data_IF_066672576607
#
_entry.id   IF_066672576607
#
_cell.length_a   1.000
_cell.length_b   1.000
_cell.length_c   1.000
_cell.angle_alpha   90.00
_cell.angle_beta   90.00
_cell.angle_gamma   90.00
#
_symmetry.space_group_name_H-M   'P 1'
#
loop_
_entity.id
_entity.type
_entity.pdbx_description
1 polymer ?
#
# COMPACT_ATOMS: atom_id res chain seq x y z
N UNK A 1 -14.92 5.19 11.29
CA UNK A 1 -13.35 4.35 11.54
C UNK A 1 -14.70 2.99 12.02
N UNK A 2 -15.60 3.03 13.17
CA UNK A 2 -16.40 1.90 13.57
C UNK A 2 -17.13 1.02 12.18
N UNK A 3 -17.42 2.00 11.47
CA UNK A 3 -18.80 1.66 10.13
C UNK A 3 -17.30 0.54 9.15
N UNK A 4 -16.00 1.42 8.84
CA UNK A 4 -15.16 0.31 8.10
C UNK A 4 -14.77 -0.71 8.64
N UNK A 5 -14.55 -1.48 10.03
CA UNK A 5 -14.45 -2.53 10.51
C UNK A 5 -15.42 -3.24 10.26
N UNK A 6 -16.85 -2.98 10.60
CA UNK A 6 -17.60 -3.62 10.36
C UNK A 6 -18.03 -4.27 9.06
N UNK A 7 -17.57 -3.25 7.92
CA UNK A 7 -17.35 -3.79 6.73
C UNK A 7 -16.95 -4.81 6.26
N UNK A 8 -15.28 -4.84 7.19
CA UNK A 8 -14.39 -5.64 7.38
C UNK A 8 -14.73 -7.28 7.58
N UNK A 9 -15.45 -7.05 8.68
CA UNK A 9 -16.20 -8.40 9.51
C UNK A 9 -17.30 -8.81 8.51
N UNK A 10 -17.66 -8.18 7.83
CA UNK A 10 -18.71 -8.80 6.77
C UNK A 10 -17.97 -9.71 5.95
N UNK A 11 -17.27 -9.03 5.02
CA UNK A 11 -16.02 -9.66 3.79
C UNK A 11 -15.74 -10.80 4.69
N UNK A 12 -15.10 -10.72 5.92
CA UNK A 12 -14.61 -12.08 6.58
C UNK A 12 -15.88 -13.07 7.08
N UNK A 13 -16.81 -12.87 7.32
CA UNK A 13 -18.23 -13.43 7.83
C UNK A 13 -18.11 -14.93 6.24
N UNK A 14 -18.70 -13.39 5.23
CA UNK A 14 -19.05 -14.00 3.45
C UNK A 14 -18.12 -14.90 2.84
N UNK A 15 -17.01 -14.59 3.36
CA UNK A 15 -15.70 -15.83 3.07
C UNK A 15 -15.46 -16.90 3.39
N UNK A 16 -15.77 -16.49 4.89
CA UNK A 16 -15.76 -18.45 6.08
C UNK A 16 -16.92 -18.97 5.28
N UNK A 17 -18.38 -18.40 4.95
CA UNK A 17 -19.30 -19.19 4.73
C UNK A 17 -19.13 -19.62 3.08
N UNK A 18 -18.69 -19.03 2.57
CA UNK A 18 -18.05 -19.86 1.03
C UNK A 18 -17.27 -20.52 1.22
N UNK A 19 -16.83 -20.69 2.34
CA UNK A 19 -15.16 -22.11 2.45
C UNK A 19 -14.48 -22.24 1.06
N UNK A 20 -14.19 -23.16 1.01
CA UNK A 20 -12.85 -23.35 -0.16
C UNK A 20 -13.37 -22.81 -1.28
N UNK A 21 -14.71 -23.02 -1.52
CA UNK A 21 -15.32 -22.60 -3.22
C UNK A 21 -14.69 -20.92 -3.21
N UNK A 22 -14.72 -20.02 -2.60
CA UNK A 22 -14.64 -18.55 -2.69
C UNK A 22 -15.80 -17.77 -3.18
N UNK A 23 -15.58 -16.64 -3.10
CA UNK A 23 -16.36 -15.89 -3.81
C UNK A 23 -15.75 -14.91 -5.20
N UNK A 24 -16.11 -14.74 -6.23
CA UNK A 24 -16.19 -14.09 -7.32
C UNK A 24 -16.85 -12.52 -6.67
N UNK A 25 -16.17 -11.63 -7.89
CA UNK A 25 -16.06 -10.33 -7.46
C UNK A 25 -17.71 -9.93 -7.40
N UNK A 26 -18.96 -10.17 -8.02
CA UNK A 26 -19.75 -9.54 -8.40
C UNK A 26 -20.30 -10.50 -7.25
N UNK A 27 -20.41 -11.73 -6.79
CA UNK A 27 -20.89 -12.53 -5.51
C UNK A 27 -20.59 -11.80 -3.80
N UNK A 28 -19.22 -11.66 -4.45
CA UNK A 28 -18.72 -11.26 -2.77
C UNK A 28 -19.46 -9.23 -2.87
N UNK A 29 -19.33 -8.50 -3.80
CA UNK A 29 -19.94 -7.29 -3.80
C UNK A 29 -21.10 -7.26 -3.61
N UNK A 30 -22.37 -8.39 -4.00
CA UNK A 30 -23.95 -8.99 -3.47
C UNK A 30 -24.00 -9.23 -2.07
N UNK A 31 -23.06 -10.02 -2.07
CA UNK A 31 -23.10 -10.22 -0.25
C UNK A 31 -22.79 -9.15 0.91
N UNK A 32 -21.70 -8.80 0.77
CA UNK A 32 -21.73 -7.32 1.55
C UNK A 32 -22.35 -5.76 1.25
N UNK A 33 -22.97 -6.10 0.48
CA UNK A 33 -24.04 -4.88 0.08
C UNK A 33 -23.19 -3.17 -0.52
N UNK A 34 -21.99 -3.78 -1.16
CA UNK A 34 -21.15 -2.46 -1.17
C UNK A 34 -20.64 -2.43 -2.94
N UNK A 35 -20.69 -1.56 -3.55
CA UNK A 35 -19.76 -0.84 -4.77
C UNK A 35 -18.40 -1.78 -4.88
N UNK A 36 -18.62 -2.02 -6.12
CA UNK A 36 -16.64 -2.69 -6.46
C UNK A 36 -15.20 -2.23 -5.96
N UNK A 37 -15.51 -0.57 -5.84
CA UNK A 37 -14.52 0.31 -5.00
C UNK A 37 -14.38 0.09 -3.05
N UNK A 38 -15.52 0.12 -3.03
CA UNK A 38 -15.62 -0.02 -1.65
C UNK A 38 -15.58 -1.13 -1.07
N UNK A 39 -16.19 -2.13 -1.51
CA UNK A 39 -15.89 -3.79 -1.24
C UNK A 39 -14.35 -4.30 -1.52
N UNK A 40 -13.50 -3.22 -2.28
CA UNK A 40 -11.90 -3.74 -2.36
C UNK A 40 -11.37 -3.52 -1.19
N UNK A 41 -12.04 -1.88 -0.67
CA UNK A 41 -10.93 -1.05 0.41
C UNK A 41 -11.95 -1.96 1.14
N UNK A 42 -12.58 -2.50 1.68
CA UNK A 42 -13.02 -3.27 2.81
C UNK A 42 -12.09 -5.09 2.81
N UNK A 43 -12.10 -5.34 1.81
CA UNK A 43 -11.39 -6.57 1.18
C UNK A 43 -9.78 -6.53 2.00
N UNK A 44 -9.34 -5.04 1.50
CA UNK A 44 -8.11 -4.87 1.72
C UNK A 44 -7.87 -4.98 3.50
N UNK A 45 -8.73 -4.14 3.99
CA UNK A 45 -8.91 -3.96 5.59
C UNK A 45 -9.61 -5.23 5.98
N UNK A 46 -10.09 -6.24 5.65
CA UNK A 46 -10.49 -7.05 6.28
C UNK A 46 -8.69 -8.36 6.51
N UNK A 47 -8.10 -8.18 4.75
CA UNK A 47 -6.81 -8.86 4.74
C UNK A 47 -5.63 -8.19 6.20
N UNK A 48 -5.79 -7.02 6.49
CA UNK A 48 -4.99 -6.12 7.32
C UNK A 48 -4.81 -6.60 8.34
N UNK A 49 -6.53 -6.65 8.71
CA UNK A 49 -6.95 -7.03 10.18
C UNK A 49 -6.54 -8.95 10.66
N UNK A 50 -7.14 -9.43 9.70
CA UNK A 50 -7.08 -10.67 9.80
C UNK A 50 -5.49 -11.31 9.69
N UNK A 51 -4.53 -10.80 9.47
CA UNK A 51 -3.23 -11.44 9.30
C UNK A 51 -2.99 -10.69 10.68
N UNK A 52 -3.14 -10.55 11.67
CA UNK A 52 -2.68 -9.80 12.63
C UNK A 52 -3.50 -9.85 14.08
N UNK A 53 -4.45 -11.08 14.09
CA UNK A 53 -5.21 -11.29 15.52
C UNK A 53 -4.85 -10.55 16.56
N UNK A 54 -5.24 -10.03 17.45
CA UNK A 54 -5.59 -9.08 18.62
C UNK A 54 -5.86 -10.38 20.17
N UNK A 55 -6.64 -11.53 19.47
CA UNK A 55 -7.01 -12.65 20.80
C UNK A 55 -5.42 -13.41 20.52
N UNK A 56 -5.20 -13.69 22.00
CA UNK A 56 -4.40 -15.31 21.84
C UNK A 56 -5.38 -16.65 21.38
N UNK A 57 -4.58 -17.39 20.58
CA UNK A 57 -4.85 -18.76 19.98
C UNK A 57 -5.87 -18.45 18.59
N UNK A 58 -5.90 -17.40 18.33
CA UNK A 58 -6.50 -17.04 17.08
C UNK A 58 -5.64 -17.41 15.69
N UNK A 59 -5.67 -17.94 14.79
CA UNK A 59 -4.91 -17.91 13.69
C UNK A 59 -5.02 -17.20 12.70
N UNK A 60 -3.97 -16.63 12.22
CA UNK A 60 -3.87 -15.79 11.32
C UNK A 60 -4.16 -15.78 9.91
N UNK A 61 -4.82 -15.54 9.29
CA UNK A 61 -5.70 -15.55 8.38
C UNK A 61 -5.11 -14.72 6.70
N UNK A 62 -4.57 -15.60 5.69
CA UNK A 62 -4.63 -14.45 4.60
C UNK A 62 -5.78 -14.66 3.89
N UNK A 63 -6.21 -12.98 3.54
CA UNK A 63 -7.81 -13.17 2.87
C UNK A 63 -6.91 -12.00 1.13
N UNK A 64 -7.43 -12.48 0.17
CA UNK A 64 -7.52 -11.75 -0.44
C UNK A 64 -7.72 -12.45 -2.61
N UNK A 65 -7.81 -11.98 -3.42
CA UNK A 65 -8.02 -12.56 -4.25
C UNK A 65 -6.90 -13.45 -5.10
N UNK A 66 -7.58 -14.89 -5.37
CA UNK A 66 -6.34 -15.59 -5.74
C UNK A 66 -6.96 -15.61 -7.60
N UNK A 67 -5.61 -15.20 -8.57
CA UNK A 67 -6.13 -15.19 -9.48
C UNK A 67 -5.96 -16.12 -10.68
N UNK A 68 -5.53 -17.56 -9.66
CA UNK A 68 -5.70 -18.59 -10.50
C UNK A 68 -7.31 -19.38 -10.49
N UNK A 69 -7.59 -18.74 -9.23
CA UNK A 69 -9.35 -19.11 -9.54
C UNK A 69 -10.30 -17.92 -9.52
N UNK A 70 -10.07 -17.05 -9.77
CA UNK A 70 -10.59 -15.71 -10.08
C UNK A 70 -11.53 -15.06 -9.04
N UNK A 71 -11.21 -15.72 -7.64
CA UNK A 71 -12.29 -15.29 -6.34
C UNK A 71 -11.27 -14.94 -5.51
N UNK A 72 -11.99 -14.17 -4.78
CA UNK A 72 -11.75 -14.07 -3.07
C UNK A 72 -11.79 -14.95 -1.97
N UNK A 73 -10.97 -15.40 -1.57
CA UNK A 73 -10.64 -16.36 -0.03
C UNK A 73 -10.35 -15.64 1.12
N UNK A 74 -10.57 -16.38 1.97
CA UNK A 74 -9.93 -16.72 2.80
C UNK A 74 -8.84 -18.01 2.84
N UNK A 75 -7.58 -18.06 2.55
CA UNK A 75 -6.38 -19.28 1.73
C UNK A 75 -6.83 -20.18 3.01
N UNK A 76 -7.03 -21.38 1.72
CA UNK A 76 -7.49 -22.73 2.12
C UNK A 76 -6.00 -23.77 2.18
N UNK A 77 -5.13 -22.93 1.82
CA UNK A 77 -3.57 -24.08 1.47
C UNK A 77 -2.46 -22.67 1.73
N UNK A 78 -1.56 -22.73 1.81
CA UNK A 78 -0.59 -22.45 1.50
C UNK A 78 0.13 -21.84 0.63
N UNK A 79 0.02 -22.82 -0.52
CA UNK A 79 0.03 -22.49 -2.06
C UNK A 79 -0.73 -21.11 -2.73
N UNK A 80 -2.39 -21.17 -1.76
CA UNK A 80 -3.17 -20.41 -2.16
C UNK A 80 -2.68 -18.98 -1.90
N UNK A 81 -2.37 -19.11 -0.40
CA UNK A 81 -1.82 -17.50 0.19
C UNK A 81 -0.52 -17.21 -0.44
N UNK A 82 0.19 -17.87 -0.82
CA UNK A 82 1.55 -17.22 -1.88
C UNK A 82 1.21 -16.87 -2.41
N UNK A 83 -0.18 -17.29 -3.72
CA UNK A 83 -0.66 -16.99 -5.14
C UNK A 83 -1.13 -15.22 -5.05
N UNK A 84 -1.73 -15.34 -3.69
CA UNK A 84 -2.95 -13.91 -3.08
C UNK A 84 -1.50 -13.16 -2.77
N UNK A 85 -0.54 -13.36 -2.26
CA UNK A 85 0.46 -12.47 -1.48
C UNK A 85 1.40 -11.69 -3.03
N UNK A 86 1.55 -12.98 -3.52
CA UNK A 86 2.05 -12.41 -5.56
C UNK A 86 1.67 -11.51 -6.08
N UNK A 87 0.38 -11.87 -5.68
CA UNK A 87 -0.93 -11.00 -6.97
C UNK A 87 -1.05 -9.51 -6.01
N UNK A 88 -0.73 -9.66 -4.94
CA UNK A 88 -1.32 -8.36 -3.84
C UNK A 88 0.00 -7.57 -4.29
N UNK A 89 1.19 -8.14 -3.96
CA UNK A 89 2.70 -7.66 -4.62
C UNK A 89 2.88 -6.89 -5.65
N UNK A 90 2.71 -7.89 -6.63
CA UNK A 90 2.43 -7.57 -8.08
C UNK A 90 1.89 -5.84 -8.48
N UNK A 91 1.00 -5.23 -7.74
CA UNK A 91 0.23 -3.97 -7.70
C UNK A 91 0.98 -2.98 -7.16
N UNK A 92 1.63 -3.74 -5.77
CA UNK A 92 2.48 -2.30 -5.04
C UNK A 92 3.91 -2.47 -5.68
N UNK A 93 4.60 -3.30 -6.28
CA UNK A 93 5.81 -3.71 -6.83
C UNK A 93 5.97 -2.32 -7.96
N UNK A 94 5.01 -1.87 -9.05
CA UNK A 94 4.83 -1.17 -10.27
C UNK A 94 4.58 0.17 -9.33
N UNK A 95 4.10 0.04 -8.07
CA UNK A 95 3.51 1.74 -7.79
C UNK A 95 4.70 1.84 -6.55
N UNK A 96 5.55 1.44 -6.40
CA UNK A 96 6.68 1.42 -5.96
C UNK A 96 8.02 1.85 -7.02
N UNK A 97 8.12 1.33 -8.16
CA UNK A 97 9.12 1.63 -8.72
C UNK A 97 9.06 3.28 -9.37
N UNK A 98 7.52 3.44 -9.71
CA UNK A 98 7.26 4.73 -10.27
C UNK A 98 7.39 5.44 -8.93
N UNK A 99 7.36 5.98 -7.84
CA UNK A 99 8.05 6.46 -6.61
C UNK A 99 9.27 6.82 -6.63
N UNK A 100 10.26 5.81 -6.57
CA UNK A 100 11.31 5.39 -7.00
C UNK A 100 11.89 6.33 -7.86
N UNK A 101 10.96 6.32 -9.07
CA UNK A 101 11.65 7.16 -9.82
C UNK A 101 11.51 8.58 -9.88
N UNK A 102 10.62 9.12 -9.57
CA UNK A 102 9.66 10.50 -8.77
C UNK A 102 11.03 10.55 -8.04
N UNK A 103 11.72 10.20 -6.79
CA UNK A 103 12.50 10.37 -5.95
C UNK A 103 13.80 10.70 -6.74
N UNK A 104 14.00 9.97 -7.79
CA UNK A 104 15.44 10.23 -8.67
C UNK A 104 15.59 11.22 -9.58
N UNK A 105 14.24 11.50 -10.43
CA UNK A 105 13.63 12.45 -10.67
C UNK A 105 14.18 14.03 -10.07
N UNK A 106 13.03 14.08 -8.76
CA UNK A 106 13.41 15.10 -7.99
C UNK A 106 14.88 15.57 -7.65
N UNK A 107 15.31 14.38 -7.17
CA UNK A 107 17.13 14.76 -6.80
C UNK A 107 17.85 14.98 -8.20
N UNK A 108 17.71 14.66 -9.38
CA UNK A 108 18.36 15.42 -10.33
C UNK A 108 18.31 16.87 -11.04
N UNK A 109 16.57 16.68 -10.47
CA UNK A 109 16.25 18.13 -11.21
C UNK A 109 16.35 19.07 -9.97
N UNK A 110 16.08 18.73 -8.72
CA UNK A 110 16.25 20.22 -7.63
C UNK A 110 17.34 19.48 -6.69
N UNK A 111 17.93 18.55 -6.01
CA UNK A 111 18.88 18.14 -5.63
C UNK A 111 20.16 19.06 -6.04
N UNK A 112 20.09 20.04 -5.40
CA UNK A 112 21.51 20.91 -5.47
C UNK A 112 22.78 20.26 -4.95
N UNK A 113 23.57 19.70 -5.64
CA UNK A 113 24.59 18.74 -5.23
C UNK A 113 25.86 20.17 -5.07
N UNK A 114 25.29 20.84 -5.70
CA UNK A 114 26.45 21.91 -5.39
C UNK A 114 25.98 23.56 -5.60
N UNK A 115 26.10 24.65 -5.19
CA UNK A 115 25.74 25.90 -4.90
C UNK A 115 26.67 26.08 -6.30
N UNK A 116 26.12 26.81 -7.47
CA UNK A 116 27.03 27.27 -8.17
C UNK A 116 28.32 28.20 -8.20
N UNK A 117 29.34 27.91 -8.56
CA UNK A 117 31.06 28.72 -7.85
C UNK A 117 30.71 30.09 -8.05
N UNK A 118 29.89 30.49 -9.09
CA UNK A 118 29.57 31.73 -9.17
C UNK A 118 28.73 32.65 -7.63
N UNK A 119 27.76 31.74 -7.83
CA UNK A 119 26.94 32.07 -5.95
C UNK A 119 27.99 32.03 -4.97
N UNK A 120 28.72 31.07 -5.19
CA UNK A 120 29.48 30.72 -3.57
C UNK A 120 30.81 31.69 -3.88
N UNK A 121 31.03 32.13 -5.11
CA UNK A 121 32.25 33.51 -5.12
C UNK A 121 31.53 34.41 -4.50
N UNK A 122 30.58 34.90 -5.09
CA UNK A 122 29.70 36.16 -5.09
C UNK A 122 28.87 36.13 -3.43
N UNK A 123 28.97 35.34 -2.67
CA UNK A 123 28.88 35.49 -1.15
C UNK A 123 30.18 35.60 -0.65
N UNK A 124 31.55 34.90 -0.80
CA UNK A 124 32.46 35.10 -0.24
C UNK A 124 33.35 36.51 -0.75
N UNK A 125 32.59 37.05 -2.19
CA UNK A 125 32.91 38.52 -2.61
C UNK A 125 32.65 39.22 -1.53
N UNK A 126 31.44 39.19 -1.08
CA UNK A 126 30.35 40.28 0.28
C UNK A 126 31.33 40.34 1.26
N UNK A 127 32.12 39.15 1.91
CA UNK A 127 32.56 39.62 3.09
C UNK A 127 34.12 40.43 3.02
N UNK A 128 34.52 40.58 2.00
CA UNK A 128 35.38 41.50 1.67
C UNK A 128 35.19 42.68 1.67
N UNK A 129 33.91 43.04 1.11
CA UNK A 129 33.69 44.40 1.11
C UNK A 129 32.83 44.58 2.41
N UNK A 130 32.13 43.81 3.20
CA UNK A 130 31.89 43.93 4.67
C UNK A 130 32.69 44.25 5.51
N UNK A 131 34.38 43.51 5.46
CA UNK A 131 35.57 44.10 6.06
C UNK A 131 35.81 45.15 6.09
N UNK A 132 35.24 46.28 4.52
CA UNK A 132 36.12 47.44 4.38
C UNK A 132 35.19 48.37 5.01
N UNK A 133 34.27 48.07 6.03
CA UNK A 133 33.72 48.91 6.49
C UNK A 133 33.85 48.85 8.27
N UNK A 134 34.90 47.95 8.51
CA UNK A 134 35.76 48.63 10.12
C UNK A 134 36.76 48.67 10.07
N UNK A 135 37.26 49.79 8.89
CA UNK A 135 38.45 51.11 9.29
C UNK A 135 38.33 51.87 9.03
#
# INVERSE_FOLDING_TARGET
MADKIELARQVFRALWEAGPAGLDRDALAHAVQLPDREMREAVELCAKLSARPALPGAKPEVVGFDPMTRRYHIANSAEQADRIIAYALSYVRSGLERILAYQEARTLRWGDTELPQAIQQALFEAEEVAGRWRR
#
